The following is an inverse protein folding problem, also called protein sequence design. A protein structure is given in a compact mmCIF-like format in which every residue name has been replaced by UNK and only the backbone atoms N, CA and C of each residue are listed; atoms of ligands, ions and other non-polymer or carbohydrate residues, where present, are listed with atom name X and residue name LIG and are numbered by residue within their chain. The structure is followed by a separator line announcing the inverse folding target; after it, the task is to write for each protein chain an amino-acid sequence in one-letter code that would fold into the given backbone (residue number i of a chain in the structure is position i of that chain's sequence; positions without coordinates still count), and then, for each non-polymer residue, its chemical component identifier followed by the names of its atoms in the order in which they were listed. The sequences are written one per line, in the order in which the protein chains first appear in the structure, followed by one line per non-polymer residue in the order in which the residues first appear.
data_IF_931192939793
#
_entry.id   IF_931192939793
#
_cell.length_a   1.000
_cell.length_b   1.000
_cell.length_c   1.000
_cell.angle_alpha   90.00
_cell.angle_beta   90.00
_cell.angle_gamma   90.00
#
_symmetry.space_group_name_H-M   'P 1'
#
loop_
_entity.id
_entity.type
_entity.pdbx_description
1 polymer ?
#
# COMPACT_ATOMS: atom_id res chain seq x y z
N UNK A 1 -0.44 -38.50 -9.11
CA UNK A 1 0.13 -37.52 -10.46
C UNK A 1 -0.80 -35.79 -10.08
N UNK A 2 -1.03 -36.24 -8.93
CA UNK A 2 -1.78 -34.66 -8.37
C UNK A 2 -1.52 -33.37 -8.44
N UNK A 3 -0.12 -33.63 -7.81
CA UNK A 3 0.80 -32.04 -7.40
C UNK A 3 0.83 -31.34 -8.64
N UNK A 4 1.29 -31.30 -9.70
CA UNK A 4 1.68 -30.42 -10.37
C UNK A 4 0.28 -29.63 -11.48
N UNK A 5 -0.21 -30.48 -11.63
CA UNK A 5 -1.77 -30.18 -12.81
C UNK A 5 -2.52 -29.42 -11.63
N UNK A 6 -2.47 -29.30 -10.45
CA UNK A 6 -3.82 -28.57 -9.54
C UNK A 6 -3.01 -27.48 -9.67
N UNK A 7 -1.92 -26.98 -9.60
CA UNK A 7 -1.22 -25.31 -9.57
C UNK A 7 -1.88 -24.85 -10.61
N UNK A 8 -1.82 -25.52 -11.48
CA UNK A 8 -2.46 -24.88 -13.32
C UNK A 8 -3.97 -24.12 -13.34
N UNK A 9 -4.34 -24.85 -11.95
CA UNK A 9 -5.98 -24.67 -12.30
C UNK A 9 -6.60 -24.01 -10.40
N UNK A 10 -5.63 -23.96 -9.98
CA UNK A 10 -6.24 -23.73 -8.54
C UNK A 10 -6.55 -21.52 -8.86
N UNK A 11 -8.26 -21.55 -8.41
CA UNK A 11 -9.04 -20.18 -8.61
C UNK A 11 -8.35 -19.42 -7.17
N UNK A 12 -7.76 -18.49 -7.86
CA UNK A 12 -7.23 -17.38 -7.10
C UNK A 12 -8.25 -16.89 -6.11
N UNK A 13 -8.46 -17.62 -4.57
CA UNK A 13 -9.26 -16.50 -3.93
C UNK A 13 -8.95 -15.54 -3.59
N UNK A 14 -9.78 -14.18 -3.62
CA UNK A 14 -9.72 -13.02 -3.14
C UNK A 14 -10.05 -12.60 -1.77
N UNK A 15 -9.30 -11.89 -1.33
CA UNK A 15 -9.79 -11.35 0.32
C UNK A 15 -11.15 -11.09 0.34
N UNK A 16 -12.11 -10.57 1.22
CA UNK A 16 -13.54 -10.29 1.08
C UNK A 16 -13.10 -8.33 1.06
N UNK A 17 -14.11 -7.87 0.51
CA UNK A 17 -12.96 -6.03 0.16
C UNK A 17 -13.79 -5.62 2.00
N UNK A 18 -13.71 -6.23 3.24
CA UNK A 18 -13.87 -5.71 4.54
C UNK A 18 -12.86 -6.41 4.83
N UNK A 19 -11.68 -7.00 4.42
CA UNK A 19 -10.79 -8.00 4.95
C UNK A 19 -10.01 -6.81 5.68
N UNK A 20 -9.49 -5.85 5.59
CA UNK A 20 -8.57 -5.08 6.46
C UNK A 20 -9.60 -3.65 6.86
N UNK A 21 -10.73 -3.61 6.73
CA UNK A 21 -11.94 -2.84 7.39
C UNK A 21 -11.52 -1.70 8.38
N UNK A 22 -10.95 -0.72 7.71
CA UNK A 22 -10.93 0.42 8.99
C UNK A 22 -9.11 0.17 10.07
N UNK A 23 -8.35 -0.24 8.93
CA UNK A 23 -6.80 -0.29 9.51
C UNK A 23 -5.86 0.51 9.13
N UNK A 24 -5.13 0.80 10.03
CA UNK A 24 -3.94 1.39 9.14
C UNK A 24 -2.99 0.60 8.46
N UNK A 25 -2.17 0.46 7.43
CA UNK A 25 -1.42 -0.04 6.72
C UNK A 25 -0.26 1.06 6.19
N UNK A 26 0.82 0.53 6.79
CA UNK A 26 2.10 1.13 5.94
C UNK A 26 2.85 0.27 5.14
N UNK A 27 3.21 0.99 3.55
CA UNK A 27 3.78 0.14 2.56
C UNK A 27 5.14 0.65 2.07
N UNK A 28 5.73 0.43 2.46
CA UNK A 28 7.40 0.52 2.02
C UNK A 28 7.70 0.38 0.57
N UNK A 29 8.48 1.36 0.09
CA UNK A 29 8.37 1.19 -1.39
C UNK A 29 7.16 1.50 -2.11
N UNK A 30 6.43 2.65 -1.64
CA UNK A 30 5.08 2.47 -2.36
C UNK A 30 4.81 3.32 -3.49
N UNK A 31 6.65 4.03 -3.63
CA UNK A 31 6.48 5.16 -4.95
C UNK A 31 5.99 4.58 -6.04
N UNK A 32 6.17 3.41 -6.67
CA UNK A 32 6.32 2.75 -8.01
C UNK A 32 5.58 1.44 -7.72
N UNK A 33 5.19 0.68 -8.82
CA UNK A 33 5.39 -1.04 -9.25
C UNK A 33 4.17 -1.00 -7.57
N UNK A 34 4.66 -2.74 -7.44
CA UNK A 34 3.56 -3.69 -6.62
C UNK A 34 3.36 -2.35 -5.45
N UNK A 35 4.08 -1.72 -4.73
CA UNK A 35 3.72 -0.76 -3.74
C UNK A 35 2.71 0.21 -3.85
N UNK A 36 2.46 0.32 -4.56
CA UNK A 36 1.46 1.91 -5.81
C UNK A 36 0.62 1.00 -5.83
N UNK A 37 0.17 -0.08 -6.04
CA UNK A 37 -0.71 -1.18 -6.55
C UNK A 37 -1.25 -1.60 -4.95
N UNK A 38 -0.30 -2.40 -4.36
CA UNK A 38 -1.08 -2.53 -2.97
C UNK A 38 -1.12 -1.65 -1.76
N UNK A 39 -1.18 -0.29 -2.09
CA UNK A 39 -1.73 0.80 -1.52
C UNK A 39 -3.15 1.01 -2.61
N UNK A 40 -3.25 0.73 -3.59
CA UNK A 40 -4.88 0.76 -3.87
C UNK A 40 -5.89 0.02 -3.77
N UNK A 41 -4.88 -1.54 -3.58
CA UNK A 41 -6.08 -2.68 -3.23
C UNK A 41 -6.10 -2.75 -1.65
N UNK A 42 -5.30 -2.08 -1.04
CA UNK A 42 -5.16 -1.58 0.42
C UNK A 42 -6.57 -0.96 0.53
N UNK A 43 -7.05 -0.08 -0.12
CA UNK A 43 -7.81 1.24 -0.38
C UNK A 43 -9.09 -0.07 -0.41
N UNK A 44 -9.08 -0.57 -1.49
CA UNK A 44 -10.19 -1.24 -1.82
C UNK A 44 -10.78 -2.67 -1.12
N UNK A 45 -10.15 -3.01 -0.14
CA UNK A 45 -9.98 -3.62 1.00
C UNK A 45 -10.64 -3.40 2.48
N UNK A 46 -10.52 -2.05 2.30
CA UNK A 46 -11.17 -0.82 3.53
C UNK A 46 -10.27 -0.53 4.31
N UNK A 47 -8.82 -0.64 3.98
CA UNK A 47 -8.26 0.34 4.58
C UNK A 47 -8.78 1.78 5.14
N UNK A 48 -8.44 2.23 6.87
CA UNK A 48 -8.79 3.19 6.88
C UNK A 48 -8.34 4.10 6.59
N UNK A 49 -6.79 4.00 6.56
CA UNK A 49 -5.38 4.94 6.70
C UNK A 49 -4.81 4.01 5.70
N UNK A 50 -3.79 4.52 4.65
CA UNK A 50 -2.35 3.66 4.12
C UNK A 50 -1.60 4.78 4.31
N UNK A 51 -0.51 4.86 4.84
CA UNK A 51 0.69 5.37 4.93
C UNK A 51 1.95 4.89 3.74
N UNK A 52 1.97 5.72 2.78
CA UNK A 52 2.85 5.75 1.63
C UNK A 52 4.52 5.64 2.01
N UNK A 53 5.54 5.12 2.36
CA UNK A 53 6.74 5.51 2.69
C UNK A 53 7.40 5.46 1.30
N UNK A 54 8.26 6.28 1.32
CA UNK A 54 8.93 6.98 0.37
C UNK A 54 10.54 7.47 0.70
N UNK A 55 11.26 7.37 -0.28
CA UNK A 55 13.01 8.18 0.08
C UNK A 55 12.75 9.45 -0.24
N UNK A 56 11.90 9.78 -1.41
CA UNK A 56 11.60 10.74 -1.96
C UNK A 56 10.31 11.35 -1.82
N UNK A 57 10.16 13.10 -1.17
CA UNK A 57 8.84 13.42 -1.09
C UNK A 57 8.35 13.82 -2.32
N UNK A 58 9.29 14.42 -3.58
CA UNK A 58 8.64 14.40 -4.71
C UNK A 58 7.81 13.13 -5.81
N UNK A 59 8.50 12.42 -5.76
CA UNK A 59 7.94 11.11 -6.39
C UNK A 59 6.52 10.74 -5.85
N UNK A 60 6.38 10.92 -4.21
CA UNK A 60 4.98 10.28 -3.36
C UNK A 60 4.44 11.09 -3.56
N UNK A 61 4.73 12.60 -4.14
CA UNK A 61 3.38 13.23 -4.02
C UNK A 61 2.28 13.06 -5.43
N UNK A 62 3.09 12.28 -6.54
CA UNK A 62 2.47 12.16 -8.06
C UNK A 62 2.07 10.54 -7.79
N UNK A 63 2.85 9.71 -6.81
CA UNK A 63 1.91 8.55 -6.17
C UNK A 63 0.72 8.95 -5.54
N UNK A 64 0.78 9.86 -4.38
CA UNK A 64 -0.22 9.82 -4.02
C UNK A 64 -1.72 10.19 -4.49
N UNK A 65 -1.32 11.53 -5.52
CA UNK A 65 -2.26 11.89 -6.28
C UNK A 65 -2.76 10.79 -7.52
N UNK A 66 -1.91 10.03 -8.17
CA UNK A 66 -1.97 8.51 -8.75
C UNK A 66 -3.45 7.48 -8.22
N UNK A 67 -2.87 7.55 -6.96
CA UNK A 67 -4.01 6.71 -6.05
C UNK A 67 -5.44 7.13 -6.12
N UNK A 68 -5.32 8.57 -5.08
CA UNK A 68 -6.26 9.19 -5.17
C UNK A 68 -7.28 9.38 -5.52
N UNK A 69 -7.40 9.78 -7.64
CA UNK A 69 -7.30 9.82 -8.38
C UNK A 69 -8.26 8.59 -8.91
N UNK A 70 -7.44 7.29 -8.99
CA UNK A 70 -7.84 6.06 -9.47
C UNK A 70 -9.28 5.67 -8.65
N UNK A 71 -8.68 5.55 -7.21
CA UNK A 71 -9.53 5.11 -6.50
C UNK A 71 -11.00 5.82 -6.13
N UNK A 72 -10.51 6.92 -6.55
CA UNK A 72 -12.06 8.24 -6.00
C UNK A 72 -11.75 8.85 -4.62
N UNK A 73 -10.90 8.16 -4.02
CA UNK A 73 -10.37 8.63 -2.89
C UNK A 73 -10.38 10.02 -2.68
N UNK A 74 -11.37 10.93 -1.95
CA UNK A 74 -11.24 12.01 -1.42
C UNK A 74 -10.87 12.81 -0.11
N UNK A 75 -10.97 11.75 0.90
CA UNK A 75 -10.22 11.84 2.07
C UNK A 75 -8.82 11.83 2.41
N UNK A 76 -9.17 13.45 2.60
CA UNK A 76 -7.38 13.44 2.51
C UNK A 76 -6.91 12.79 3.74
N UNK A 77 -6.83 12.39 4.86
CA UNK A 77 -6.36 11.79 5.77
C UNK A 77 -6.37 10.46 5.71
N UNK A 78 -6.73 9.82 4.47
CA UNK A 78 -6.55 8.27 3.86
C UNK A 78 -5.92 7.70 3.36
N UNK A 79 -4.85 8.94 2.38
CA UNK A 79 -3.58 8.64 1.73
C UNK A 79 -2.52 9.49 2.66
N UNK A 80 -1.78 8.83 3.54
CA UNK A 80 -0.60 9.78 3.74
C UNK A 80 0.66 9.14 3.01
N UNK A 81 1.55 10.54 3.01
CA UNK A 81 2.86 10.30 2.47
C UNK A 81 4.02 10.35 3.50
N UNK A 82 4.64 9.54 4.02
CA UNK A 82 5.60 9.68 4.57
C UNK A 82 7.29 9.48 4.45
N UNK A 83 8.17 9.98 4.74
CA UNK A 83 9.82 9.61 4.35
C UNK A 83 10.28 8.78 5.06
N UNK A 84 10.82 7.65 5.10
CA UNK A 84 11.35 6.63 5.54
C UNK A 84 12.78 6.33 4.82
N UNK A 85 13.64 6.64 5.09
CA UNK A 85 14.85 5.75 4.95
C UNK A 85 15.12 4.66 5.64
N UNK A 86 15.03 3.71 4.77
CA UNK A 86 15.23 2.43 5.35
C UNK A 86 16.62 2.09 5.47
N UNK A 87 17.53 2.48 5.01
CA UNK A 87 18.94 2.80 4.75
C UNK A 87 19.81 3.25 6.11
N UNK A 88 18.58 4.51 6.79
CA UNK A 88 19.05 4.96 7.89
C UNK A 88 18.51 4.55 9.28
N UNK A 89 19.11 4.13 9.95
CA UNK A 89 18.53 3.46 11.38
C UNK A 89 17.91 4.93 12.31
N UNK A 90 18.75 6.11 12.36
CA UNK A 90 18.26 7.21 12.50
C UNK A 90 16.54 7.93 11.84
N UNK A 91 16.67 7.62 10.34
CA UNK A 91 15.54 7.91 9.96
C UNK A 91 14.34 6.34 10.52
N UNK A 92 14.70 5.66 10.53
CA UNK A 92 13.63 4.57 11.16
C UNK A 92 13.35 4.80 12.23
N UNK A 93 14.41 5.04 13.39
CA UNK A 93 14.29 5.34 14.94
C UNK A 93 12.92 6.64 14.96
N UNK A 94 13.57 7.54 14.12
CA UNK A 94 12.61 8.86 14.08
C UNK A 94 11.39 8.54 13.67
N UNK A 95 10.87 7.77 12.31
CA UNK A 95 9.54 7.42 12.13
C UNK A 95 8.69 6.74 13.12
N UNK A 96 9.10 5.93 14.74
CA UNK A 96 8.77 5.34 15.05
C UNK A 96 8.63 6.27 16.68
N UNK A 97 8.85 7.09 16.73
CA UNK A 97 9.42 7.43 17.77
C UNK A 97 8.25 8.51 18.03
#
# INVERSE_FOLDING_TARGET
MSGLLGLLFTKLQLPPLSAIQGKTILITGANTGLGREAARHALALGAGTVILDVRSLSKSEEAKTSIESSTGCTDQGKVLVWSIDLESFSSVQAFVS
#
